data_IF_459358758026
#
_entry.id   IF_459358758026
#
_cell.length_a   1.000
_cell.length_b   1.000
_cell.length_c   1.000
_cell.angle_alpha   90.00
_cell.angle_beta   90.00
_cell.angle_gamma   90.00
#
_symmetry.space_group_name_H-M   'P 1'
#
loop_
_entity.id
_entity.type
_entity.pdbx_description
1 polymer ?
#
# COMPACT_ATOMS: atom_id res chain seq x y z
N UNK A 1 -5.47 7.00 -18.75
CA UNK A 1 -4.98 5.72 -19.13
C UNK A 1 -3.93 5.53 -17.92
N UNK A 2 -3.28 6.28 -16.88
CA UNK A 2 -3.04 5.95 -15.90
C UNK A 2 -3.86 5.27 -14.92
N UNK A 3 -4.71 5.59 -14.85
CA UNK A 3 -5.51 4.71 -13.82
C UNK A 3 -5.58 2.76 -14.00
N UNK A 4 -5.21 2.98 -15.45
CA UNK A 4 -5.38 1.02 -15.82
C UNK A 4 -3.93 0.78 -15.45
N UNK A 5 -2.40 1.56 -15.75
CA UNK A 5 -1.17 1.27 -14.87
C UNK A 5 -1.04 0.67 -13.58
N UNK A 6 -1.95 1.51 -12.61
CA UNK A 6 -2.22 1.22 -11.16
C UNK A 6 -3.40 -0.03 -10.90
N UNK A 7 -4.18 -0.65 -12.01
CA UNK A 7 -4.88 -1.17 -11.47
C UNK A 7 -4.73 -3.03 -11.04
N UNK A 8 -3.36 -3.39 -11.06
CA UNK A 8 -3.28 -4.50 -10.48
C UNK A 8 -3.33 -4.01 -9.10
N UNK A 9 -2.27 -3.29 -8.48
CA UNK A 9 -2.02 -3.18 -7.26
C UNK A 9 -2.82 -2.69 -6.57
N UNK A 10 -4.00 -1.77 -7.08
CA UNK A 10 -5.56 -1.60 -6.42
C UNK A 10 -6.32 -2.53 -6.47
N UNK A 11 -6.49 -3.50 -7.26
CA UNK A 11 -7.77 -4.74 -7.12
C UNK A 11 -6.98 -5.10 -6.16
N UNK A 12 -5.68 -5.63 -6.21
CA UNK A 12 -4.93 -6.16 -5.18
C UNK A 12 -4.69 -5.74 -4.00
N UNK A 13 -4.80 -4.98 -3.89
CA UNK A 13 -4.84 -3.96 -2.60
C UNK A 13 -6.43 -4.18 -1.83
N UNK A 14 -7.31 -4.01 -2.78
CA UNK A 14 -8.46 -4.06 -2.34
C UNK A 14 -8.87 -5.69 -1.84
N UNK A 15 -8.34 -6.70 -2.44
CA UNK A 15 -8.76 -7.52 -2.40
C UNK A 15 -8.38 -7.88 -0.94
N UNK A 16 -7.17 -7.54 -0.37
CA UNK A 16 -6.23 -7.86 0.64
C UNK A 16 -6.57 -7.35 1.76
N UNK A 17 -7.22 -5.95 1.40
CA UNK A 17 -8.32 -5.31 2.15
C UNK A 17 -9.68 -5.71 3.59
N UNK A 18 -9.97 -5.92 1.98
CA UNK A 18 -11.22 -6.81 2.40
C UNK A 18 -10.96 -8.07 3.19
N UNK A 19 -10.10 -9.19 2.57
CA UNK A 19 -9.61 -9.65 3.18
C UNK A 19 -8.63 -9.74 5.35
N UNK A 20 -8.18 -8.96 5.32
CA UNK A 20 -7.49 -8.36 6.28
C UNK A 20 -8.93 -7.74 7.13
N UNK A 21 -9.89 -7.32 7.16
CA UNK A 21 -10.93 -6.55 7.62
C UNK A 21 -11.81 -8.20 8.31
N UNK A 22 -11.95 -8.85 7.04
CA UNK A 22 -12.30 -10.21 7.26
C UNK A 22 -11.80 -11.14 8.04
N UNK A 23 -10.47 -11.63 7.92
CA UNK A 23 -9.73 -12.84 8.64
C UNK A 23 -8.53 -12.09 9.16
N UNK A 24 -8.07 -11.14 9.00
CA UNK A 24 -7.12 -10.02 9.94
C UNK A 24 -5.82 -10.83 9.65
N UNK A 25 -6.03 -11.62 8.27
CA UNK A 25 -4.80 -11.81 8.01
C UNK A 25 -4.78 -11.31 6.51
N UNK A 26 -3.57 -10.95 5.81
CA UNK A 26 -2.80 -10.58 4.44
C UNK A 26 -2.52 -12.21 3.97
N UNK A 27 -2.94 -12.50 2.80
CA UNK A 27 -2.44 -13.73 1.94
C UNK A 27 -1.37 -13.49 1.42
N UNK A 28 -0.08 -13.73 1.87
CA UNK A 28 1.17 -12.96 0.96
C UNK A 28 1.32 -13.46 -0.29
N UNK A 29 0.59 -14.94 -1.01
CA UNK A 29 0.72 -14.89 -2.25
C UNK A 29 -0.11 -13.92 -3.35
N UNK A 30 -0.92 -13.54 -2.75
CA UNK A 30 -1.90 -12.29 -3.41
C UNK A 30 -0.94 -11.16 -3.87
N UNK A 31 -0.13 -10.68 -2.25
CA UNK A 31 0.50 -9.68 -2.38
C UNK A 31 1.84 -9.84 -3.22
N UNK A 32 2.00 -10.61 -3.82
CA UNK A 32 3.22 -11.51 -4.07
C UNK A 32 2.83 -11.59 -5.71
N UNK A 33 1.65 -12.21 -5.72
CA UNK A 33 1.35 -12.13 -7.31
C UNK A 33 0.65 -10.78 -7.92
N UNK A 34 0.59 -9.84 -7.10
CA UNK A 34 -0.05 -8.02 -7.48
C UNK A 34 0.98 -7.18 -7.68
N UNK A 35 2.15 -8.07 -6.51
CA UNK A 35 3.70 -6.73 -6.85
C UNK A 35 4.33 -7.18 -8.27
N UNK A 36 4.40 -8.95 -8.71
CA UNK A 36 4.47 -9.03 -9.83
C UNK A 36 3.98 -8.50 -11.08
N UNK A 37 2.66 -8.63 -11.02
CA UNK A 37 1.69 -8.29 -12.29
C UNK A 37 1.93 -6.15 -12.14
N UNK A 38 2.38 -6.15 -11.24
CA UNK A 38 2.56 -4.49 -11.55
C UNK A 38 3.79 -3.97 -11.59
N UNK A 39 4.93 -4.95 -11.54
CA UNK A 39 6.37 -4.78 -12.29
C UNK A 39 5.77 -4.67 -13.84
N UNK A 40 5.12 -6.36 -14.18
CA UNK A 40 5.10 -6.37 -14.99
C UNK A 40 4.31 -4.90 -15.87
N UNK A 41 3.05 -4.55 -16.04
CA UNK A 41 2.84 -3.46 -15.94
C UNK A 41 3.68 -2.48 -16.40
N UNK A 42 4.02 -1.91 -15.00
CA UNK A 42 5.67 -0.81 -14.82
C UNK A 42 6.35 -0.81 -16.10
N UNK A 43 7.10 -2.41 -16.20
CA UNK A 43 8.22 -2.14 -17.23
C UNK A 43 7.40 -2.27 -19.03
N UNK A 44 5.73 -2.73 -19.04
CA UNK A 44 5.95 -2.12 -20.34
C UNK A 44 5.53 -1.16 -20.31
N UNK A 45 5.00 -0.17 -19.79
CA UNK A 45 4.99 1.31 -19.66
C UNK A 45 6.23 1.78 -19.77
N UNK A 46 6.74 1.41 -19.38
CA UNK A 46 8.35 2.34 -19.54
C UNK A 46 9.07 1.54 -20.96
N UNK A 47 8.92 0.77 -20.97
CA UNK A 47 8.92 0.47 -22.65
C UNK A 47 8.50 1.34 -23.83
N UNK A 48 7.27 1.57 -23.67
CA UNK A 48 6.48 1.95 -24.30
C UNK A 48 6.94 4.02 -24.18
N UNK A 49 6.87 4.27 -23.22
CA UNK A 49 7.67 5.66 -22.97
C UNK A 49 8.86 5.80 -23.29
N UNK A 50 9.43 4.92 -23.78
CA UNK A 50 11.24 5.23 -23.63
C UNK A 50 12.02 5.68 -22.87
N UNK A 51 11.08 5.83 -21.36
CA UNK A 51 11.80 5.90 -20.34
C UNK A 51 11.42 5.02 -18.84
N UNK A 52 12.78 3.89 -19.38
CA UNK A 52 13.26 2.68 -18.47
C UNK A 52 13.58 3.12 -16.52
N UNK A 53 13.69 4.12 -16.52
CA UNK A 53 13.74 5.25 -15.28
C UNK A 53 13.01 4.95 -14.71
N UNK A 54 11.31 5.43 -14.84
CA UNK A 54 10.20 5.50 -14.64
C UNK A 54 10.16 3.64 -13.56
N UNK A 55 10.40 2.77 -15.02
CA UNK A 55 10.32 1.35 -13.84
C UNK A 55 11.06 1.36 -12.52
N UNK A 56 12.07 1.85 -12.76
CA UNK A 56 13.78 1.41 -11.67
C UNK A 56 12.67 2.37 -10.44
N UNK A 57 12.68 3.83 -11.06
CA UNK A 57 12.53 4.56 -10.06
C UNK A 57 10.81 4.49 -9.08
N UNK A 58 9.63 4.04 -9.51
CA UNK A 58 8.96 2.63 -8.69
C UNK A 58 9.08 2.03 -8.07
N UNK A 59 10.64 0.87 -8.70
CA UNK A 59 10.87 0.02 -7.77
C UNK A 59 11.89 0.78 -6.72
N UNK A 60 12.79 1.36 -6.66
CA UNK A 60 13.41 2.04 -5.56
C UNK A 60 12.11 2.71 -4.20
N UNK A 61 11.12 3.68 -5.17
CA UNK A 61 10.18 4.15 -3.73
C UNK A 61 9.32 2.80 -3.11
N UNK A 62 9.03 2.25 -3.67
CA UNK A 62 8.64 0.92 -3.51
C UNK A 62 9.33 0.14 -2.60
N UNK A 63 11.00 -0.26 -2.70
CA UNK A 63 11.77 -0.79 -1.48
C UNK A 63 11.32 0.20 -0.70
N UNK A 64 11.71 1.35 -0.77
CA UNK A 64 12.24 2.34 -0.04
C UNK A 64 10.80 2.43 1.62
N UNK A 65 9.61 2.44 0.69
CA UNK A 65 8.46 2.47 1.60
C UNK A 65 7.96 1.25 2.30
N UNK A 66 8.29 0.72 1.76
CA UNK A 66 8.62 -0.77 2.11
C UNK A 66 9.56 -1.30 3.68
N UNK A 67 10.63 -1.06 3.32
CA UNK A 67 11.90 -0.63 4.20
C UNK A 67 11.75 -0.04 5.39
N UNK A 68 10.67 0.91 5.55
CA UNK A 68 10.52 2.07 6.32
C UNK A 68 9.69 1.74 6.98
N UNK A 69 8.08 1.43 6.51
CA UNK A 69 7.37 0.50 7.14
C UNK A 69 7.81 -0.54 8.03
N UNK A 70 8.54 -1.29 7.74
CA UNK A 70 9.82 -2.35 7.97
C UNK A 70 10.14 -1.93 9.29
N UNK A 71 10.81 -0.89 9.25
CA UNK A 71 11.85 -0.30 10.13
C UNK A 71 10.64 0.28 11.19
N UNK A 72 9.38 0.82 11.22
CA UNK A 72 8.16 1.27 12.17
C UNK A 72 8.00 -0.27 12.63
N UNK A 73 7.94 -1.31 12.01
CA UNK A 73 7.42 -2.63 12.42
C UNK A 73 8.10 -3.31 13.26
N UNK A 74 9.42 -2.98 13.27
CA UNK A 74 10.27 -3.19 14.32
C UNK A 74 10.99 -2.71 15.33
N UNK A 75 10.78 -1.18 15.63
CA UNK A 75 10.69 -0.82 16.24
C UNK A 75 9.74 -0.36 17.29
N UNK A 76 8.52 -0.90 17.11
CA UNK A 76 7.47 -1.42 17.97
C UNK A 76 6.63 -1.86 17.50
N UNK A 77 7.45 -3.45 18.29
CA UNK A 77 6.94 -5.01 18.30
C UNK A 77 5.37 -4.84 18.69
N UNK A 78 4.47 -5.33 17.19
CA UNK A 78 2.97 -5.50 17.26
C UNK A 78 1.73 -4.33 17.31
N UNK A 79 2.84 -3.22 16.67
CA UNK A 79 2.18 -2.16 16.21
C UNK A 79 1.91 -1.94 14.18
N UNK A 80 2.71 -2.81 13.87
CA UNK A 80 2.31 -2.37 12.40
C UNK A 80 3.10 -4.29 11.96
N UNK A 81 2.38 -5.20 11.08
CA UNK A 81 2.38 -6.32 11.24
C UNK A 81 3.43 -6.67 9.92
N UNK A 82 3.61 -7.54 9.21
CA UNK A 82 4.61 -8.00 8.45
C UNK A 82 3.85 -7.98 6.63
N UNK A 83 2.55 -7.80 7.11
CA UNK A 83 1.26 -8.13 6.07
C UNK A 83 0.84 -6.39 5.75
N UNK A 84 1.30 -5.13 6.75
CA UNK A 84 1.38 -3.81 6.46
C UNK A 84 2.33 -3.48 5.34
N UNK A 85 3.89 -3.91 5.53
CA UNK A 85 4.69 -4.00 4.86
C UNK A 85 4.92 -4.33 3.95
N UNK A 86 4.20 -5.50 3.08
CA UNK A 86 4.16 -6.43 1.91
C UNK A 86 3.01 -5.31 1.48
N UNK A 87 2.07 -4.79 1.79
CA UNK A 87 0.74 -4.01 1.07
C UNK A 87 1.45 -2.46 1.00
N UNK A 88 2.29 -2.11 1.66
CA UNK A 88 3.19 -0.44 1.83
C UNK A 88 4.19 -1.12 0.18
N UNK A 89 4.82 -2.38 -0.27
CA UNK A 89 5.34 -2.66 -1.31
C UNK A 89 4.53 -2.69 -2.57
N UNK A 90 3.63 -3.53 -2.12
CA UNK A 90 2.84 -2.70 -3.45
C UNK A 90 1.90 -2.12 -3.99
N UNK A 91 1.71 -1.05 -2.98
CA UNK A 91 1.20 0.12 -3.39
C UNK A 91 2.36 1.27 -3.81
N UNK A 92 3.33 0.76 -2.90
CA UNK A 92 4.06 1.70 -3.85
C UNK A 92 5.11 1.47 -4.88
N UNK A 93 4.71 -0.12 -5.41
CA UNK A 93 5.16 -0.05 -6.57
C UNK A 93 3.85 0.87 -7.86
N UNK A 94 2.67 1.09 -7.39
CA UNK A 94 1.89 2.31 -8.16
C UNK A 94 2.58 3.61 -7.92
N UNK A 95 2.39 3.91 -6.91
CA UNK A 95 2.43 5.35 -6.33
C UNK A 95 3.83 5.78 -7.10
N UNK A 96 4.47 4.95 -6.43
CA UNK A 96 6.03 5.54 -6.95
C UNK A 96 6.63 5.95 -8.10
N UNK A 97 5.75 5.32 -9.32
CA UNK A 97 5.87 5.78 -10.58
C UNK A 97 5.85 7.07 -11.18
N UNK A 98 4.62 7.94 -10.09
CA UNK A 98 4.55 9.61 -10.12
C UNK A 98 5.59 10.29 -9.66
N UNK A 99 6.37 9.07 -8.44
CA UNK A 99 8.01 10.49 -8.27
C UNK A 99 7.79 10.27 -6.81
N UNK A 100 8.70 11.26 -6.31
CA UNK A 100 8.87 11.72 -5.03
C UNK A 100 8.36 12.68 -3.88
N UNK A 101 7.08 13.41 -5.23
CA UNK A 101 6.07 14.40 -4.77
C UNK A 101 4.70 13.21 -4.41
N UNK A 102 4.90 12.07 -5.38
CA UNK A 102 3.34 11.70 -5.26
C UNK A 102 3.21 10.40 -4.01
N UNK A 103 4.85 10.12 -3.55
CA UNK A 103 5.27 9.04 -2.37
C UNK A 103 5.38 9.88 -1.27
N UNK A 104 5.93 11.00 -1.12
CA UNK A 104 5.60 11.83 0.01
C UNK A 104 4.37 11.72 0.76
N UNK A 105 3.24 12.53 -0.06
CA UNK A 105 2.18 12.97 -0.59
C UNK A 105 1.45 11.72 -0.09
N UNK A 106 1.89 10.83 -0.08
CA UNK A 106 1.00 9.15 0.21
C UNK A 106 1.91 8.56 1.73
N UNK A 107 2.56 8.63 1.89
CA UNK A 107 2.82 9.08 3.05
C UNK A 107 2.60 9.63 4.50
N UNK A 108 2.39 11.38 3.96
CA UNK A 108 1.64 12.02 5.01
C UNK A 108 -0.03 11.84 4.94
N UNK A 109 -0.41 10.83 3.50
CA UNK A 109 -1.80 10.79 3.96
C UNK A 109 -1.91 9.54 4.91
N UNK A 110 -1.06 8.35 4.72
CA UNK A 110 -1.08 7.35 5.70
C UNK A 110 -0.85 7.71 7.35
N UNK A 111 0.04 8.77 7.39
CA UNK A 111 -0.20 9.50 8.47
C UNK A 111 -1.18 9.68 9.07
N UNK A 112 -2.13 11.02 8.87
CA UNK A 112 -3.23 11.02 8.95
C UNK A 112 -4.59 10.30 9.28
N UNK A 113 -4.88 9.54 7.89
CA UNK A 113 -6.03 8.44 7.33
C UNK A 113 -5.47 7.48 8.64
N UNK A 114 -4.67 6.93 8.97
CA UNK A 114 -3.95 5.96 9.25
C UNK A 114 -4.36 6.05 10.96
N UNK A 115 -3.98 7.51 11.61
CA UNK A 115 -4.32 7.97 12.99
C UNK A 115 -6.04 7.83 13.23
N UNK A 116 -6.47 8.73 12.04
CA UNK A 116 -7.90 8.64 12.28
C UNK A 116 -8.84 6.86 11.88
N UNK A 117 -8.24 6.45 11.21
CA UNK A 117 -8.72 5.03 11.30
C UNK A 117 -8.10 3.99 12.35
N UNK A 118 -7.04 4.34 12.90
CA UNK A 118 -6.79 3.50 14.48
C UNK A 118 -8.00 4.08 15.39
N UNK A 119 -8.09 4.96 15.43
CA UNK A 119 -9.04 6.09 16.53
C UNK A 119 -10.63 5.75 16.18
N UNK A 120 -11.19 5.49 15.32
CA UNK A 120 -12.59 4.90 14.32
C UNK A 120 -12.52 3.40 14.77
N UNK A 121 -11.64 2.87 14.83
CA UNK A 121 -11.82 0.57 14.26
C UNK A 121 -11.78 0.96 15.77
N UNK A 122 -10.93 1.41 17.20
CA UNK A 122 -10.74 1.34 18.58
C UNK A 122 -11.91 1.59 18.71
N UNK A 123 -12.87 2.36 18.51
CA UNK A 123 -14.55 2.59 18.84
C UNK A 123 -15.84 2.16 18.27
N UNK A 124 -15.34 1.85 17.03
CA UNK A 124 -16.15 1.10 16.51
C UNK A 124 -16.19 -0.63 16.12
N UNK A 125 -15.36 -1.39 17.14
CA UNK A 125 -14.21 -2.57 16.54
C UNK A 125 -15.59 -3.72 16.97
N UNK A 126 -16.08 -4.28 15.81
CA UNK A 126 -17.38 -5.20 15.25
C UNK A 126 -16.63 -6.57 16.21
N UNK A 127 -15.29 -6.82 16.34
CA UNK A 127 -15.18 -8.18 16.43
C UNK A 127 -14.34 -8.04 17.93
N UNK A 128 -14.31 -7.38 18.47
CA UNK A 128 -14.26 -6.98 20.07
C UNK A 128 -13.85 -8.65 20.41
N UNK A 129 -14.74 -9.22 20.53
CA UNK A 129 -15.54 -10.20 21.26
C UNK A 129 -15.16 -11.58 21.17
N UNK A 130 -13.79 -11.40 19.74
CA UNK A 130 -13.38 -12.75 19.21
C UNK A 130 -11.46 -12.36 20.04
N UNK A 131 -10.93 -13.29 19.47
CA UNK A 131 -9.14 -13.69 19.49
C UNK A 131 -8.56 -12.32 18.85
N UNK A 132 -9.11 -11.86 17.98
CA UNK A 132 -8.65 -10.50 17.34
C UNK A 132 -8.69 -9.01 17.67
N UNK A 133 -9.31 -9.03 19.25
CA UNK A 133 -9.92 -7.74 19.57
C UNK A 133 -8.66 -7.15 19.99
N UNK A 134 -8.70 -5.77 19.92
CA UNK A 134 -7.65 -4.40 19.64
C UNK A 134 -6.58 -4.98 18.62
N UNK A 135 -6.96 -5.16 17.33
CA UNK A 135 -5.88 -5.57 16.35
C UNK A 135 -6.63 -4.81 15.07
N UNK A 136 -6.13 -3.76 14.70
CA UNK A 136 -6.45 -2.59 13.76
C UNK A 136 -6.21 -3.39 12.06
N UNK A 137 -6.78 -3.46 11.39
CA UNK A 137 -6.43 -4.19 9.72
C UNK A 137 -6.30 -2.57 9.47
N UNK A 138 -5.02 -2.84 8.72
CA UNK A 138 -3.99 -1.29 8.70
C UNK A 138 -4.33 -1.33 7.04
N UNK A 139 -4.26 -2.35 6.43
CA UNK A 139 -3.90 -2.44 4.80
C UNK A 139 -5.26 -1.60 4.18
N UNK A 140 -6.27 -1.18 4.26
CA UNK A 140 -7.62 -0.66 3.67
C UNK A 140 -6.85 0.81 3.96
N UNK A 141 -6.04 1.51 5.12
CA UNK A 141 -5.71 2.78 5.78
C UNK A 141 -4.41 2.84 4.24
N UNK A 142 -3.53 1.67 4.36
CA UNK A 142 -2.35 1.92 3.09
C UNK A 142 -3.04 2.38 1.60
N UNK A 143 -3.64 1.20 1.20
CA UNK A 143 -4.57 0.99 -0.12
C UNK A 143 -5.56 2.43 -0.43
N UNK A 144 -6.41 2.88 0.46
CA UNK A 144 -7.75 4.24 0.42
C UNK A 144 -6.24 5.35 0.20
N UNK A 145 -4.69 5.36 1.08
CA UNK A 145 -4.23 6.31 0.83
C UNK A 145 -3.05 6.46 -0.57
N UNK A 146 -3.08 5.36 -0.94
CA UNK A 146 -2.37 4.87 -2.30
C UNK A 146 -3.27 5.37 -3.22
N UNK A 147 -4.74 5.23 -2.89
CA UNK A 147 -5.36 5.54 -4.20
C UNK A 147 -4.91 7.07 -4.57
N UNK A 148 -5.35 7.55 -3.21
CA UNK A 148 -4.84 9.15 -2.98
C UNK A 148 -3.65 9.77 -3.69
N UNK A 149 -2.45 8.96 -3.17
CA UNK A 149 -1.37 9.82 -3.50
C UNK A 149 -0.72 9.59 -5.29
N UNK A 150 -2.02 7.89 -5.71
CA UNK A 150 -2.27 8.43 -7.03
C UNK A 150 -2.64 9.31 -8.27
N UNK A 151 -3.84 9.80 -7.05
CA UNK A 151 -4.83 10.81 -7.78
C UNK A 151 -4.09 12.22 -7.74
N UNK A 152 -3.22 12.12 -6.51
CA UNK A 152 -1.98 13.96 -6.43
C UNK A 152 -0.85 13.75 -7.84
N UNK A 153 -0.26 12.20 -7.35
CA UNK A 153 0.46 12.42 -8.77
C UNK A 153 0.50 12.64 -9.77
N UNK A 154 -1.08 12.13 -10.43
CA UNK A 154 -1.18 12.50 -12.05
C UNK A 154 -1.63 13.74 -11.97
N UNK A 155 -2.14 14.94 -10.63
CA UNK A 155 -2.45 16.28 -10.96
C UNK A 155 -1.10 17.28 -11.10
N UNK A 156 0.05 16.60 -11.30
CA UNK A 156 1.45 17.36 -11.13
C UNK A 156 2.07 16.67 -11.67
#
# INVERSE_FOLDING_TARGET
MWYMICLPSLLCGLAVSVEDIRSRRIPRTWVAAGCVVQIIVNLIYALYANTLFLALQALLFAALSAALQCALALMKPGSVGFGDVTTTLLMGLAVGMFGLFAVVSWWLAIGVVGLCWITLWTRFDPQKHTSYAGRTPFAPAIVTTGAIGIAVGVMF
#
